data_IF_278831290294
#
_entry.id   IF_278831290294
#
_cell.length_a   1.000
_cell.length_b   1.000
_cell.length_c   1.000
_cell.angle_alpha   90.00
_cell.angle_beta   90.00
_cell.angle_gamma   90.00
#
_symmetry.space_group_name_H-M   'P 1'
#
loop_
_entity.id
_entity.type
_entity.pdbx_description
1 polymer ?
#
# COMPACT_ATOMS: atom_id res chain seq x y z
N UNK A 1 0.68 -2.50 16.98
CA UNK A 1 0.39 -2.44 15.58
C UNK A 1 1.21 -1.70 15.00
N UNK A 2 1.93 -2.06 13.83
CA UNK A 2 2.81 -1.58 12.57
C UNK A 2 1.87 -1.01 11.50
N UNK A 3 2.12 -0.15 11.37
CA UNK A 3 0.72 0.61 10.36
C UNK A 3 1.60 0.65 9.43
N UNK A 4 1.54 0.24 8.31
CA UNK A 4 2.28 -0.24 7.31
C UNK A 4 1.15 0.28 5.51
N UNK A 5 2.01 1.73 5.05
CA UNK A 5 1.73 1.69 4.00
C UNK A 5 2.53 1.47 2.44
N UNK A 6 1.14 0.91 1.48
CA UNK A 6 1.83 0.45 0.55
C UNK A 6 1.35 1.72 -0.75
N UNK A 7 3.29 1.93 -0.87
CA UNK A 7 2.73 3.31 -1.98
C UNK A 7 3.04 2.13 -3.76
N UNK A 8 2.14 2.20 -4.61
CA UNK A 8 2.30 1.41 -5.86
C UNK A 8 2.70 1.95 -6.63
N UNK A 9 3.37 2.25 -8.15
CA UNK A 9 3.12 3.57 -9.11
C UNK A 9 3.34 2.03 -10.76
N UNK A 10 2.85 1.96 -11.17
CA UNK A 10 3.33 1.25 -12.55
C UNK A 10 2.16 1.75 -13.68
N UNK A 11 2.63 1.09 -15.04
CA UNK A 11 2.05 1.73 -16.28
C UNK A 11 1.09 1.14 -16.61
N UNK A 12 1.02 0.32 -15.82
CA UNK A 12 -0.09 -1.46 -16.57
C UNK A 12 -0.69 -1.88 -15.49
N UNK A 13 -0.66 -1.62 -14.37
CA UNK A 13 -1.61 -2.16 -13.24
C UNK A 13 -0.68 -3.16 -12.67
N UNK A 14 0.41 -3.51 -12.77
CA UNK A 14 0.97 -4.55 -11.89
C UNK A 14 1.24 -4.60 -10.90
N UNK A 15 1.83 -3.44 -10.56
CA UNK A 15 2.64 -3.10 -9.44
C UNK A 15 1.50 -2.86 -8.08
N UNK A 16 0.07 -2.57 -8.44
CA UNK A 16 -1.28 -2.00 -7.76
C UNK A 16 -1.76 -3.31 -7.59
N UNK A 17 -2.11 -4.49 -8.56
CA UNK A 17 -2.11 -5.83 -8.26
C UNK A 17 -1.52 -6.61 -7.18
N UNK A 18 -0.07 -6.30 -7.52
CA UNK A 18 0.76 -6.63 -6.02
C UNK A 18 0.78 -6.54 -4.83
N UNK A 19 0.39 -4.88 -4.44
CA UNK A 19 0.27 -3.89 -3.62
C UNK A 19 -1.12 -4.66 -2.62
N UNK A 20 -1.91 -4.89 -3.33
CA UNK A 20 -2.95 -5.39 -3.12
C UNK A 20 -3.76 -6.97 -2.48
N UNK A 21 -2.56 -7.44 -3.23
CA UNK A 21 -2.35 -8.85 -2.39
C UNK A 21 -1.48 -9.15 -1.62
N UNK A 22 -0.72 -8.07 -1.21
CA UNK A 22 0.00 -7.76 0.00
C UNK A 22 -0.48 -7.45 0.79
N UNK A 23 -1.41 -6.20 0.90
CA UNK A 23 -2.50 -5.38 1.99
C UNK A 23 -3.10 -6.80 2.48
N UNK A 24 -3.76 -7.66 1.64
CA UNK A 24 -4.45 -8.93 2.14
C UNK A 24 -3.31 -9.97 3.03
N UNK A 25 -2.36 -10.03 2.78
CA UNK A 25 -1.23 -11.41 3.84
C UNK A 25 -0.80 -10.53 4.88
N UNK A 26 -0.73 -9.01 4.63
CA UNK A 26 -0.49 -8.04 5.63
C UNK A 26 -1.38 -8.12 6.87
N UNK A 27 -3.10 -8.32 6.34
CA UNK A 27 -4.02 -8.35 7.38
C UNK A 27 -3.97 -9.60 7.92
N UNK A 28 -3.90 -10.70 7.15
CA UNK A 28 -4.18 -12.28 7.25
C UNK A 28 -3.07 -12.50 8.96
N UNK A 29 -1.57 -11.56 8.70
CA UNK A 29 -0.70 -11.68 9.69
C UNK A 29 -1.53 -10.26 10.53
N UNK A 30 -1.91 -9.75 10.88
CA UNK A 30 -2.38 -9.18 12.16
C UNK A 30 -1.91 -7.51 12.06
N UNK A 31 -1.07 -7.11 10.47
CA UNK A 31 -0.42 -5.82 10.52
C UNK A 31 -1.53 -5.05 9.65
N UNK A 32 -1.48 -3.42 10.04
CA UNK A 32 -3.10 -2.95 9.29
C UNK A 32 -1.54 -1.91 8.13
N UNK A 33 -2.88 -2.24 7.35
CA UNK A 33 -2.14 -1.73 5.82
C UNK A 33 -2.96 -0.39 5.05
N UNK A 34 -2.38 -0.06 4.50
CA UNK A 34 -3.27 1.36 3.89
C UNK A 34 -2.36 1.46 2.19
N UNK A 35 -3.12 1.15 1.14
CA UNK A 35 -2.73 1.54 -0.31
C UNK A 35 -2.59 2.83 -1.04
N UNK A 36 -1.79 3.04 -1.18
CA UNK A 36 -1.88 4.76 -1.97
C UNK A 36 -0.94 3.49 -3.60
N UNK A 37 -1.86 4.24 -4.34
CA UNK A 37 -1.36 4.50 -6.22
C UNK A 37 -1.27 5.35 -7.09
N UNK A 38 0.38 5.82 -7.22
CA UNK A 38 0.91 6.98 -7.81
C UNK A 38 0.67 8.15 -6.69
N UNK A 39 0.49 8.08 -5.44
CA UNK A 39 0.42 9.31 -4.82
C UNK A 39 1.70 10.00 -4.65
N UNK A 40 1.02 11.72 -4.73
CA UNK A 40 1.95 12.61 -4.38
C UNK A 40 2.50 12.75 -3.10
N UNK A 41 4.14 13.25 -2.67
CA UNK A 41 4.29 13.59 -1.12
C UNK A 41 2.99 14.16 -0.47
N UNK A 42 2.30 15.45 -1.25
CA UNK A 42 1.29 15.72 -0.08
C UNK A 42 -0.02 15.06 0.49
N UNK A 43 -0.24 13.60 -0.31
CA UNK A 43 -0.85 12.27 -0.50
C UNK A 43 -0.24 11.41 1.06
N UNK A 44 0.87 11.93 1.24
CA UNK A 44 1.02 10.54 2.66
C UNK A 44 1.38 11.80 3.81
N UNK A 45 0.50 10.36 4.56
CA UNK A 45 0.51 11.24 5.90
C UNK A 45 1.91 11.23 7.17
N UNK A 46 2.72 12.66 6.93
CA UNK A 46 3.50 11.96 7.85
C UNK A 46 3.25 12.44 9.48
N UNK A 47 3.45 12.07 10.26
CA UNK A 47 3.11 12.10 11.49
C UNK A 47 4.31 12.70 12.30
#
# INVERSE_FOLDING_TARGET
MADITLISGSTLGSAEYVAEHLAEKLDEAGFSTETLHGPLLEDLQSS
#
